data_IF_701394441800
#
_entry.id   IF_701394441800
#
_cell.length_a   1.000
_cell.length_b   1.000
_cell.length_c   1.000
_cell.angle_alpha   90.00
_cell.angle_beta   90.00
_cell.angle_gamma   90.00
#
_symmetry.space_group_name_H-M   'P 1'
#
loop_
_entity.id
_entity.type
_entity.pdbx_description
1 polymer ?
#
# COMPACT_ATOMS: atom_id res chain seq x y z
N UNK A 1 3.18 -44.10 -0.76
CA UNK A 1 2.99 -43.90 0.42
C UNK A 1 3.26 -41.90 0.83
N UNK A 2 4.23 -41.75 0.48
CA UNK A 2 4.28 -40.11 0.80
C UNK A 2 3.08 -39.37 -0.01
N UNK A 3 2.63 -39.45 -1.00
CA UNK A 3 1.27 -38.57 -1.09
C UNK A 3 -0.12 -38.82 -0.39
N UNK A 4 0.22 -39.66 0.36
CA UNK A 4 -1.15 -39.77 1.66
C UNK A 4 -0.38 -38.99 2.58
N UNK A 5 0.50 -38.60 2.51
CA UNK A 5 1.08 -37.88 3.80
C UNK A 5 0.77 -36.41 3.60
N UNK A 6 1.23 -36.26 2.63
CA UNK A 6 0.74 -34.79 1.95
C UNK A 6 -0.41 -34.24 1.77
N UNK A 7 -1.23 -35.15 1.04
CA UNK A 7 -3.14 -34.73 1.56
C UNK A 7 -3.33 -34.51 2.69
N UNK A 8 -3.04 -35.38 3.50
CA UNK A 8 -3.29 -34.90 5.16
C UNK A 8 -2.77 -34.05 5.46
N UNK A 9 -1.78 -33.70 5.16
CA UNK A 9 -1.05 -32.30 5.96
C UNK A 9 -1.56 -31.16 5.35
N UNK A 10 -2.35 -30.99 4.10
CA UNK A 10 -2.88 -29.89 3.49
C UNK A 10 -3.94 -30.07 3.75
N UNK A 11 -4.59 -31.26 4.14
CA UNK A 11 -6.00 -30.70 5.04
C UNK A 11 -6.10 -30.47 6.09
N UNK A 12 -5.41 -30.88 6.88
CA UNK A 12 -4.94 -30.10 8.38
C UNK A 12 -4.36 -28.49 7.88
N UNK A 13 -3.78 -28.04 7.27
CA UNK A 13 -4.06 -26.56 7.37
C UNK A 13 -5.47 -26.40 6.29
N UNK A 14 -5.91 -26.68 5.67
CA UNK A 14 -7.22 -26.17 5.30
C UNK A 14 -8.35 -26.03 6.47
N UNK A 15 -8.34 -26.87 7.33
CA UNK A 15 -8.99 -27.10 8.83
C UNK A 15 -8.70 -25.95 9.66
N UNK A 16 -7.54 -26.17 10.02
CA UNK A 16 -6.82 -24.65 10.31
C UNK A 16 -6.96 -22.99 9.92
N UNK A 17 -7.15 -23.01 8.63
CA UNK A 17 -7.78 -21.87 7.92
C UNK A 17 -9.40 -22.14 8.05
N UNK A 18 -10.36 -23.05 7.97
CA UNK A 18 -11.40 -22.59 8.14
C UNK A 18 -11.61 -22.24 9.62
N UNK A 19 -10.81 -22.62 10.36
CA UNK A 19 -11.44 -22.40 11.82
C UNK A 19 -11.11 -21.23 12.35
N UNK A 20 -9.41 -20.38 11.76
CA UNK A 20 -9.54 -19.18 12.12
C UNK A 20 -10.16 -18.43 11.01
N UNK A 21 -10.59 -18.64 9.71
CA UNK A 21 -11.99 -17.99 9.61
C UNK A 21 -12.84 -17.60 10.19
N UNK A 22 -13.48 -18.57 10.80
CA UNK A 22 -14.82 -18.63 11.07
C UNK A 22 -14.60 -18.51 12.71
N UNK A 23 -13.42 -18.26 13.43
CA UNK A 23 -13.15 -18.04 14.90
C UNK A 23 -12.43 -16.63 14.57
N UNK A 24 -11.31 -16.47 14.24
CA UNK A 24 -10.37 -15.23 14.68
C UNK A 24 -11.08 -14.48 13.72
N UNK A 25 -10.93 -13.95 12.09
CA UNK A 25 -11.73 -13.54 11.50
C UNK A 25 -13.00 -12.98 11.73
N UNK A 26 -14.12 -13.76 12.23
CA UNK A 26 -15.43 -13.58 12.44
C UNK A 26 -15.50 -13.14 13.63
N UNK A 27 -14.53 -12.91 14.80
CA UNK A 27 -14.34 -12.87 16.44
C UNK A 27 -15.45 -11.43 16.72
N UNK A 28 -15.80 -10.24 15.40
CA UNK A 28 -16.98 -9.74 15.58
C UNK A 28 -18.08 -9.91 15.71
N UNK A 29 -18.47 -11.08 14.92
CA UNK A 29 -19.43 -11.99 14.93
C UNK A 29 -20.09 -12.68 16.66
N UNK A 30 -19.13 -13.25 17.08
CA UNK A 30 -18.89 -13.64 17.88
C UNK A 30 -19.28 -13.19 19.20
N UNK A 31 -19.09 -11.73 19.27
CA UNK A 31 -18.66 -10.85 20.26
C UNK A 31 -20.27 -10.16 20.20
N UNK A 32 -20.78 -9.73 18.84
CA UNK A 32 -21.91 -9.25 18.77
C UNK A 32 -22.98 -10.15 19.39
N UNK A 33 -22.43 -11.48 19.35
CA UNK A 33 -23.89 -12.47 20.26
C UNK A 33 -24.15 -11.73 21.67
N UNK A 34 -23.27 -11.54 22.10
CA UNK A 34 -23.18 -11.25 23.74
C UNK A 34 -23.78 -9.79 24.23
N UNK A 35 -24.19 -9.14 22.95
CA UNK A 35 -24.63 -7.46 23.21
C UNK A 35 -25.71 -7.52 23.45
N UNK A 36 -25.81 -6.54 24.96
CA UNK A 36 -27.60 -6.62 25.34
C UNK A 36 -28.00 -6.33 24.34
N UNK A 37 -29.61 -6.52 23.96
CA UNK A 37 -30.84 -6.49 23.35
C UNK A 37 -31.47 -5.11 23.96
N UNK A 38 -31.53 -4.35 22.76
CA UNK A 38 -31.87 -2.85 23.27
C UNK A 38 -32.96 -2.48 22.57
N UNK A 39 -34.15 -1.98 22.21
CA UNK A 39 -35.32 -1.22 21.32
C UNK A 39 -34.42 -0.70 20.49
N UNK A 40 -35.09 -0.53 19.41
CA UNK A 40 -35.02 0.82 18.17
C UNK A 40 -35.18 1.65 18.50
N UNK A 41 -34.09 2.67 18.41
CA UNK A 41 -33.81 3.98 18.24
C UNK A 41 -34.74 4.67 17.64
N UNK A 42 -35.44 5.75 18.24
CA UNK A 42 -36.28 6.88 17.36
C UNK A 42 -35.33 7.71 16.84
N UNK A 43 -35.27 8.09 14.76
CA UNK A 43 -34.38 8.69 14.18
C UNK A 43 -34.77 10.04 14.11
N UNK A 44 -33.83 11.08 14.73
CA UNK A 44 -34.68 12.82 13.91
C UNK A 44 -33.63 13.08 13.50
N UNK A 45 -33.97 13.86 12.75
CA UNK A 45 -33.39 14.27 11.42
C UNK A 45 -33.34 16.26 11.80
N UNK A 46 -31.99 16.39 11.66
CA UNK A 46 -31.89 17.94 12.07
C UNK A 46 -32.55 18.63 11.09
N UNK A 47 -31.67 20.09 11.11
CA UNK A 47 -32.30 21.06 9.92
C UNK A 47 -31.94 20.89 8.93
N UNK A 48 -30.23 20.29 9.04
CA UNK A 48 -29.35 19.90 8.25
C UNK A 48 -29.61 19.17 6.99
N UNK A 49 -30.59 18.27 7.42
CA UNK A 49 -31.15 17.17 6.12
C UNK A 49 -32.21 17.51 5.89
N UNK A 50 -33.00 17.18 4.81
CA UNK A 50 -34.31 17.23 3.96
C UNK A 50 -35.05 16.00 3.94
N UNK A 51 -36.18 14.84 4.06
CA UNK A 51 -36.27 13.76 3.49
C UNK A 51 -37.20 13.95 2.03
N UNK A 52 -36.64 13.72 1.13
CA UNK A 52 -36.81 14.23 -0.33
C UNK A 52 -37.77 13.16 -0.84
N UNK A 53 -37.35 11.61 0.07
CA UNK A 53 -38.67 10.64 -0.53
C UNK A 53 -38.66 9.67 0.77
N UNK A 54 -39.07 8.10 0.27
CA UNK A 54 -39.27 7.09 1.28
C UNK A 54 -38.05 6.80 1.10
N UNK A 55 -37.27 7.04 2.56
CA UNK A 55 -36.49 6.47 3.58
C UNK A 55 -35.19 7.23 2.53
N UNK A 56 -35.40 8.53 1.74
CA UNK A 56 -34.39 8.91 0.77
C UNK A 56 -34.59 10.76 1.55
N UNK A 57 -33.12 11.18 1.77
CA UNK A 57 -32.53 11.66 2.26
C UNK A 57 -31.65 12.62 1.75
N UNK A 58 -31.72 14.38 1.55
CA UNK A 58 -30.80 15.24 1.19
C UNK A 58 -30.28 16.15 2.02
N UNK A 59 -28.86 16.37 1.90
CA UNK A 59 -27.89 17.32 2.48
C UNK A 59 -28.33 18.53 1.83
N UNK A 60 -28.70 19.08 3.02
CA UNK A 60 -28.97 20.83 2.74
C UNK A 60 -27.92 22.14 3.40
N UNK A 61 -27.50 21.57 4.82
CA UNK A 61 -26.57 22.18 5.23
C UNK A 61 -25.47 21.19 5.88
N UNK A 62 -24.50 21.32 5.40
CA UNK A 62 -23.33 20.38 5.88
C UNK A 62 -22.80 20.55 7.04
N UNK A 63 -22.84 21.81 7.88
CA UNK A 63 -22.23 22.29 8.85
C UNK A 63 -23.38 21.82 10.13
N UNK A 64 -24.78 21.83 9.85
CA UNK A 64 -26.13 21.15 10.84
C UNK A 64 -26.69 19.54 10.13
N UNK A 65 -25.72 18.89 9.41
CA UNK A 65 -26.50 18.02 8.91
C UNK A 65 -26.39 16.50 9.92
N UNK A 66 -27.18 16.58 11.19
CA UNK A 66 -26.99 15.41 12.22
C UNK A 66 -28.37 14.71 11.52
N UNK A 67 -28.31 13.83 12.44
CA UNK A 67 -29.24 12.50 12.72
C UNK A 67 -29.50 11.92 14.44
N UNK A 68 -30.21 12.36 14.79
CA UNK A 68 -30.19 11.83 16.18
C UNK A 68 -30.71 10.45 16.71
N UNK A 69 -29.85 9.48 16.69
CA UNK A 69 -30.73 8.19 17.30
C UNK A 69 -31.18 8.28 19.26
N UNK A 70 -32.64 8.95 19.38
CA UNK A 70 -32.73 8.96 20.37
C UNK A 70 -34.24 8.02 21.28
N UNK A 71 -34.37 7.85 22.24
CA UNK A 71 -35.96 7.14 23.34
C UNK A 71 -35.13 5.42 23.26
N UNK A 72 -33.81 5.71 23.30
CA UNK A 72 -32.89 4.15 23.70
C UNK A 72 -32.19 4.83 24.63
N UNK A 73 -31.95 4.04 25.91
CA UNK A 73 -30.88 3.58 27.08
C UNK A 73 -30.63 2.36 27.17
N UNK A 74 -29.09 2.41 27.12
CA UNK A 74 -28.35 1.38 27.33
C UNK A 74 -27.05 1.22 27.01
N UNK A 75 -26.40 0.13 27.20
CA UNK A 75 -24.66 0.00 27.19
C UNK A 75 -24.93 -0.39 25.25
N UNK A 76 -24.50 1.28 24.52
CA UNK A 76 -24.05 0.84 23.33
C UNK A 76 -22.81 0.09 23.06
N UNK A 77 -23.03 -0.59 21.87
CA UNK A 77 -21.46 -1.52 21.88
C UNK A 77 -21.34 -1.92 20.30
N UNK A 78 -22.26 -1.82 19.37
CA UNK A 78 -22.30 -0.89 17.91
C UNK A 78 -23.42 -0.53 17.67
N UNK A 79 -23.49 -0.15 16.24
CA UNK A 79 -24.19 0.77 15.48
C UNK A 79 -24.57 0.01 14.43
N UNK A 80 -25.72 -0.64 14.17
CA UNK A 80 -26.55 -0.65 12.19
C UNK A 80 -26.45 0.48 11.61
N UNK A 81 -25.99 1.05 10.85
CA UNK A 81 -26.24 2.01 9.79
C UNK A 81 -26.08 2.34 8.64
N UNK A 82 -26.79 1.69 7.73
CA UNK A 82 -26.96 1.57 6.24
C UNK A 82 -27.23 2.97 6.10
N UNK A 83 -26.35 3.69 5.29
CA UNK A 83 -26.37 4.72 5.05
C UNK A 83 -25.30 4.91 2.98
N UNK A 84 -26.97 4.55 2.45
CA UNK A 84 -26.31 4.51 1.22
C UNK A 84 -26.33 5.97 0.10
N UNK A 85 -25.25 6.37 -0.76
CA UNK A 85 -24.89 7.15 -1.36
C UNK A 85 -26.43 6.95 -2.36
N UNK A 86 -26.83 7.77 -3.13
CA UNK A 86 -27.34 8.12 -4.80
C UNK A 86 -26.40 7.85 -5.68
N UNK A 87 -25.60 8.41 -5.32
CA UNK A 87 -24.28 8.58 -6.63
C UNK A 87 -22.90 8.41 -5.75
N UNK A 88 -22.26 7.63 -6.40
CA UNK A 88 -20.78 7.39 -5.37
C UNK A 88 -20.83 6.08 -4.87
N UNK A 89 -20.11 6.16 -4.18
CA UNK A 89 -19.99 4.73 -3.35
C UNK A 89 -19.41 4.60 -1.65
N UNK A 90 -18.93 5.86 -1.66
CA UNK A 90 -18.71 6.38 0.01
C UNK A 90 -19.96 7.38 0.87
N UNK A 91 -20.09 6.95 1.82
CA UNK A 91 -20.56 8.20 2.87
C UNK A 91 -19.02 8.43 3.97
N UNK A 92 -19.20 9.62 4.10
CA UNK A 92 -18.64 9.96 5.35
C UNK A 92 -19.22 10.23 6.43
N UNK A 93 -18.95 10.12 7.69
CA UNK A 93 -19.86 10.14 9.05
C UNK A 93 -18.84 10.37 9.86
N UNK A 94 -19.51 10.93 11.07
CA UNK A 94 -18.68 11.85 12.24
C UNK A 94 -19.78 10.77 13.27
N UNK A 95 -19.30 10.08 14.40
CA UNK A 95 -20.43 9.35 15.35
C UNK A 95 -19.55 10.24 16.60
N UNK A 96 -21.00 11.07 16.99
CA UNK A 96 -20.85 11.49 18.88
C UNK A 96 -21.86 10.31 19.80
N UNK A 97 -21.66 10.32 20.37
CA UNK A 97 -22.53 9.67 21.88
C UNK A 97 -22.08 10.02 23.30
N UNK A 98 -23.44 10.21 24.04
CA UNK A 98 -22.83 10.22 25.55
C UNK A 98 -23.04 8.88 26.20
N UNK A 99 -22.28 9.06 27.56
CA UNK A 99 -21.99 8.18 28.50
C UNK A 99 -21.65 8.45 29.50
N UNK A 100 -22.00 7.17 30.62
CA UNK A 100 -21.69 7.48 31.87
C UNK A 100 -20.79 9.01 32.34
N UNK A 101 -19.70 8.79 32.08
CA UNK A 101 -18.49 9.71 32.03
C UNK A 101 -18.38 11.31 31.46
N UNK A 102 -19.57 11.11 30.42
CA UNK A 102 -19.54 12.28 29.59
C UNK A 102 -21.06 12.46 28.81
N UNK A 103 -21.47 13.38 29.78
CA UNK A 103 -23.35 13.61 29.42
C UNK A 103 -23.46 15.02 27.95
N UNK A 104 -22.11 15.47 27.76
CA UNK A 104 -22.35 16.24 26.94
C UNK A 104 -22.01 15.93 25.82
N UNK A 105 -21.76 14.14 25.50
CA UNK A 105 -21.65 13.57 24.29
C UNK A 105 -19.60 14.08 24.27
N UNK A 106 -19.59 12.74 23.43
CA UNK A 106 -18.15 12.53 22.77
C UNK A 106 -17.96 12.00 21.61
N UNK A 107 -17.28 12.88 21.25
CA UNK A 107 -16.84 12.50 19.21
C UNK A 107 -16.12 11.13 19.49
N UNK A 108 -16.73 10.20 19.15
CA UNK A 108 -16.01 8.82 18.39
C UNK A 108 -15.26 8.01 17.54
N UNK A 109 -15.07 9.72 16.75
CA UNK A 109 -14.29 9.54 15.42
C UNK A 109 -15.34 9.66 13.99
N UNK A 110 -14.43 9.81 13.21
CA UNK A 110 -14.77 9.83 11.61
C UNK A 110 -14.83 8.55 10.89
N UNK A 111 -15.89 7.45 10.30
CA UNK A 111 -16.44 6.81 9.73
C UNK A 111 -16.46 6.80 8.56
N UNK A 112 -16.39 5.58 7.50
CA UNK A 112 -16.64 5.78 6.52
C UNK A 112 -17.12 4.17 5.97
N UNK A 113 -18.68 4.74 5.20
CA UNK A 113 -19.69 3.84 4.72
C UNK A 113 -19.28 3.72 3.33
N UNK A 114 -19.34 1.91 2.96
CA UNK A 114 -18.86 1.86 1.95
C UNK A 114 -20.24 0.93 0.98
N UNK A 115 -20.68 1.27 0.32
CA UNK A 115 -22.16 0.90 -0.23
C UNK A 115 -21.76 -0.41 -0.92
N UNK A 116 -20.27 -0.78 -1.49
CA UNK A 116 -20.01 -2.06 -1.52
C UNK A 116 -19.70 -3.32 -0.79
N UNK A 117 -19.44 -2.68 0.52
CA UNK A 117 -18.80 -3.47 1.42
C UNK A 117 -20.01 -3.50 2.41
N UNK A 118 -20.91 -4.15 2.75
CA UNK A 118 -22.13 -4.40 3.92
C UNK A 118 -21.55 -4.54 5.20
N UNK A 119 -20.47 -4.95 5.46
CA UNK A 119 -19.39 -4.83 6.80
C UNK A 119 -18.99 -2.98 7.37
N UNK A 120 -19.35 -2.15 6.49
CA UNK A 120 -18.83 -1.26 6.55
C UNK A 120 -20.17 -0.41 7.25
N UNK A 121 -21.60 -1.19 7.34
CA UNK A 121 -22.66 -0.66 7.59
C UNK A 121 -22.63 -0.64 9.50
N UNK A 122 -21.53 -1.58 9.88
CA UNK A 122 -21.79 -1.78 11.57
C UNK A 122 -20.22 -1.26 12.04
N UNK A 123 -21.28 -0.44 12.96
CA UNK A 123 -19.70 0.64 13.39
C UNK A 123 -19.89 -0.11 15.29
N UNK A 124 -18.46 -0.19 15.50
CA UNK A 124 -17.96 -0.16 17.13
C UNK A 124 -18.40 1.12 17.59
N UNK A 125 -19.00 1.05 19.16
CA UNK A 125 -19.01 1.96 19.68
C UNK A 125 -18.20 1.43 21.05
N UNK A 126 -17.23 2.73 21.16
CA UNK A 126 -16.48 2.23 22.14
C UNK A 126 -16.57 3.01 23.69
N UNK A 127 -18.13 3.15 24.35
CA UNK A 127 -18.64 3.86 24.99
C UNK A 127 -18.36 2.98 26.78
N UNK A 128 -18.30 4.37 27.81
CA UNK A 128 -18.34 3.46 29.38
C UNK A 128 -19.60 4.00 30.05
N UNK A 129 -20.69 2.67 29.96
CA UNK A 129 -21.48 2.86 30.56
C UNK A 129 -22.92 2.81 30.15
N UNK A 130 -23.82 3.45 30.41
CA UNK A 130 -24.98 3.81 29.94
C UNK A 130 -25.15 5.04 28.99
N UNK A 131 -25.48 5.15 27.67
CA UNK A 131 -25.62 6.00 26.88
C UNK A 131 -27.20 6.12 26.76
N UNK A 132 -27.37 7.30 26.14
CA UNK A 132 -28.80 7.96 26.18
C UNK A 132 -29.26 8.40 24.58
N UNK A 133 -28.30 8.72 23.82
CA UNK A 133 -28.62 9.11 22.61
C UNK A 133 -26.88 8.62 21.78
N UNK A 134 -27.15 8.63 20.33
CA UNK A 134 -26.03 8.58 19.34
C UNK A 134 -26.63 9.84 18.42
N UNK A 135 -25.86 11.06 18.11
CA UNK A 135 -25.83 11.62 17.24
C UNK A 135 -24.75 11.33 15.92
N UNK A 136 -25.39 11.32 14.55
CA UNK A 136 -24.15 10.88 13.67
C UNK A 136 -24.00 11.73 12.60
N UNK A 137 -23.47 12.66 12.10
CA UNK A 137 -23.04 14.23 11.24
C UNK A 137 -22.48 13.47 10.16
N UNK A 138 -23.52 13.81 8.85
CA UNK A 138 -23.07 13.45 7.44
C UNK A 138 -21.75 14.32 6.92
N UNK A 139 -20.79 13.61 6.80
CA UNK A 139 -19.76 14.79 6.40
C UNK A 139 -19.78 15.09 4.93
N UNK A 140 -20.87 14.94 4.09
CA UNK A 140 -20.99 15.21 2.60
C UNK A 140 -21.77 16.56 2.14
N UNK A 141 -21.17 17.16 1.25
CA UNK A 141 -21.39 18.06 0.37
C UNK A 141 -22.76 18.12 0.54
N UNK A 142 -23.34 20.02 0.42
CA UNK A 142 -24.42 20.24 -0.18
C UNK A 142 -25.08 19.46 -1.46
N UNK A 143 -26.20 19.15 -1.12
CA UNK A 143 -26.82 18.10 -2.56
C UNK A 143 -26.79 17.43 -2.53
N UNK A 144 -25.91 16.62 -1.45
CA UNK A 144 -25.68 14.81 -1.39
C UNK A 144 -27.00 14.60 -0.95
N UNK A 145 -27.69 13.49 -2.04
CA UNK A 145 -28.47 12.25 -1.68
C UNK A 145 -28.01 11.43 -1.05
N UNK A 146 -29.20 10.46 -0.26
CA UNK A 146 -28.86 9.03 0.50
C UNK A 146 -29.88 8.55 0.86
N UNK A 147 -29.75 6.93 0.86
CA UNK A 147 -30.94 6.23 1.14
C UNK A 147 -30.59 5.57 2.98
N UNK A 148 -31.15 5.66 3.79
CA UNK A 148 -31.57 5.12 5.34
C UNK A 148 -32.02 4.14 5.76
N UNK A 149 -31.50 2.97 5.48
CA UNK A 149 -32.51 2.11 6.39
C UNK A 149 -32.49 2.17 7.67
N UNK A 150 -33.41 1.53 8.69
CA UNK A 150 -34.06 2.05 10.07
C UNK A 150 -32.73 1.71 11.01
N UNK A 151 -31.55 2.29 11.41
CA UNK A 151 -31.18 2.34 12.42
C UNK A 151 -31.10 1.59 13.62
N UNK A 152 -30.14 0.36 13.60
CA UNK A 152 -29.74 -0.17 15.03
C UNK A 152 -28.74 -0.39 15.55
N UNK A 153 -29.55 -0.47 16.90
CA UNK A 153 -28.02 -0.85 18.16
C UNK A 153 -27.86 -2.09 18.34
N UNK A 154 -26.89 -2.70 19.05
CA UNK A 154 -26.00 -3.86 19.51
C UNK A 154 -27.11 -5.10 18.95
N UNK A 155 -26.70 -4.69 17.17
CA UNK A 155 -27.26 -5.93 16.59
C UNK A 155 -26.30 -7.09 16.08
N UNK A 156 -26.33 -8.25 16.65
CA UNK A 156 -25.68 -9.38 15.73
C UNK A 156 -25.00 -9.18 14.31
N UNK A 157 -23.82 -8.99 14.32
CA UNK A 157 -23.15 -8.79 13.07
C UNK A 157 -22.91 -9.68 12.61
N UNK A 158 -23.15 -9.92 10.86
CA UNK A 158 -23.45 -11.18 10.30
C UNK A 158 -21.97 -11.46 10.25
N UNK A 159 -21.67 -13.07 9.59
CA UNK A 159 -20.51 -13.80 9.25
C UNK A 159 -20.21 -13.30 7.79
N UNK A 160 -18.80 -13.20 7.98
CA UNK A 160 -18.40 -12.79 6.53
C UNK A 160 -17.21 -14.03 6.75
N UNK A 161 -17.19 -14.81 5.83
CA UNK A 161 -16.44 -15.91 4.77
C UNK A 161 -15.40 -14.40 3.75
N UNK A 162 -14.39 -14.54 4.04
CA UNK A 162 -13.29 -14.03 3.12
C UNK A 162 -12.69 -15.11 2.05
N UNK A 163 -12.78 -15.70 0.86
CA UNK A 163 -12.38 -16.96 0.40
C UNK A 163 -10.74 -16.46 0.03
N UNK A 164 -10.66 -15.10 -0.28
CA UNK A 164 -9.25 -13.90 -0.44
C UNK A 164 -8.56 -14.39 0.71
N UNK A 165 -9.17 -13.70 1.56
CA UNK A 165 -8.24 -14.16 2.77
C UNK A 165 -8.01 -15.76 3.30
N UNK A 166 -8.62 -16.55 3.10
CA UNK A 166 -8.94 -17.75 2.94
C UNK A 166 -7.90 -17.92 2.49
N UNK A 167 -7.61 -18.24 0.88
CA UNK A 167 -6.55 -18.34 0.21
C UNK A 167 -5.10 -17.98 0.68
N UNK A 168 -5.29 -16.55 1.13
CA UNK A 168 -3.93 -15.95 1.50
C UNK A 168 -3.34 -17.01 2.42
N UNK A 169 -3.81 -17.18 3.69
CA UNK A 169 -3.64 -17.45 5.24
C UNK A 169 -3.19 -19.10 4.97
N UNK A 170 -4.14 -19.93 4.12
CA UNK A 170 -4.05 -21.51 3.40
C UNK A 170 -2.30 -21.25 3.07
N UNK A 171 -2.21 -20.36 2.43
CA UNK A 171 -0.92 -20.42 1.29
C UNK A 171 0.31 -20.12 2.30
N UNK A 172 -0.27 -19.12 2.93
CA UNK A 172 1.03 -18.78 4.31
C UNK A 172 1.59 -19.89 5.05
N UNK A 173 0.13 -20.98 5.73
CA UNK A 173 0.72 -21.60 6.21
C UNK A 173 1.44 -22.90 5.26
N UNK A 174 0.83 -23.37 4.10
CA UNK A 174 1.56 -24.19 3.40
C UNK A 174 3.03 -23.95 3.40
N UNK A 175 3.46 -22.45 3.52
CA UNK A 175 5.24 -22.00 3.49
C UNK A 175 5.34 -21.70 4.33
N UNK A 176 4.78 -21.71 5.54
CA UNK A 176 5.26 -22.23 7.19
C UNK A 176 5.80 -23.76 7.27
N UNK A 177 4.58 -24.39 6.87
CA UNK A 177 4.97 -26.01 6.70
C UNK A 177 5.98 -26.68 6.12
N UNK A 178 5.70 -25.93 4.72
CA UNK A 178 7.23 -26.30 4.21
C UNK A 178 8.66 -25.56 4.66
N UNK A 179 8.58 -25.02 4.77
CA UNK A 179 10.09 -24.39 5.56
C UNK A 179 10.43 -24.32 6.81
N UNK A 180 9.29 -25.66 7.59
CA UNK A 180 9.20 -25.95 9.20
C UNK A 180 10.74 -27.44 9.08
N UNK A 181 11.11 -27.11 10.03
CA UNK A 181 12.55 -27.83 10.63
C UNK A 181 11.88 -29.44 10.42
N UNK A 182 10.41 -29.81 10.36
CA UNK A 182 10.34 -31.25 9.81
C UNK A 182 10.33 -31.68 8.41
N UNK A 183 10.19 -30.43 7.19
CA UNK A 183 9.64 -30.64 6.35
C UNK A 183 11.21 -31.62 5.27
N UNK A 184 10.42 -32.13 3.91
CA UNK A 184 11.84 -32.46 3.28
C UNK A 184 12.85 -31.28 3.06
N UNK A 185 12.30 -30.16 2.44
CA UNK A 185 12.66 -28.94 2.15
C UNK A 185 14.32 -28.64 3.12
N UNK A 186 13.73 -28.71 4.79
CA UNK A 186 14.71 -28.74 5.17
C UNK A 186 15.60 -29.68 5.59
N UNK A 187 15.20 -30.77 5.80
CA UNK A 187 16.26 -31.78 5.97
C UNK A 187 16.97 -32.29 5.10
N UNK A 188 16.78 -32.14 3.58
CA UNK A 188 17.73 -32.06 2.92
C UNK A 188 19.03 -31.23 2.25
N UNK A 189 20.04 -31.44 2.17
CA UNK A 189 21.04 -30.52 1.96
C UNK A 189 20.99 -29.46 0.42
N UNK A 190 21.78 -28.90 1.01
CA UNK A 190 21.62 -27.43 -0.21
C UNK A 190 21.90 -28.02 -1.86
N UNK A 191 22.70 -28.88 -1.38
CA UNK A 191 23.09 -29.31 -2.72
C UNK A 191 22.05 -29.42 -4.18
N UNK A 192 22.54 -29.06 -5.48
CA UNK A 192 21.09 -29.11 -6.61
C UNK A 192 21.16 -30.10 -7.36
N UNK A 193 21.33 -31.71 -6.75
CA UNK A 193 20.88 -32.85 -7.59
C UNK A 193 19.53 -32.99 -8.13
N UNK A 194 18.99 -32.87 -6.84
CA UNK A 194 17.69 -33.15 -7.54
C UNK A 194 16.54 -32.52 -8.18
N UNK A 195 15.84 -32.88 -9.60
CA UNK A 195 15.18 -32.39 -10.06
C UNK A 195 14.08 -32.12 -9.12
N UNK A 196 13.57 -32.04 -8.40
CA UNK A 196 12.85 -31.34 -7.86
C UNK A 196 13.22 -30.11 -7.12
N UNK A 197 14.59 -30.12 -6.85
CA UNK A 197 15.11 -29.20 -6.30
C UNK A 197 15.86 -27.53 -7.04
N UNK A 198 16.16 -28.27 -8.42
CA UNK A 198 16.61 -27.30 -9.46
C UNK A 198 14.93 -26.32 -10.11
N UNK A 199 13.55 -27.50 -9.96
CA UNK A 199 12.83 -26.93 -10.03
C UNK A 199 12.40 -26.07 -9.00
N UNK A 200 12.15 -26.17 -7.54
CA UNK A 200 11.70 -25.68 -6.71
C UNK A 200 12.83 -24.04 -6.76
N UNK A 201 13.91 -24.06 -6.78
CA UNK A 201 14.96 -22.98 -6.81
C UNK A 201 14.38 -22.08 -8.09
N UNK A 202 14.35 -22.74 -9.16
CA UNK A 202 13.76 -22.09 -10.27
C UNK A 202 12.21 -21.10 -10.11
N UNK A 203 11.42 -21.75 -9.22
CA UNK A 203 10.22 -21.29 -9.08
C UNK A 203 10.32 -20.39 -8.34
N UNK A 204 11.16 -20.71 -7.16
CA UNK A 204 11.55 -19.77 -5.87
C UNK A 204 11.90 -18.22 -6.41
N UNK A 205 12.63 -18.41 -7.32
CA UNK A 205 13.80 -16.81 -7.64
C UNK A 205 12.88 -16.26 -8.49
N UNK A 206 11.87 -17.11 -9.15
CA UNK A 206 10.78 -16.33 -10.12
C UNK A 206 9.62 -15.86 -9.43
N UNK A 207 9.29 -16.17 -8.27
CA UNK A 207 8.84 -15.55 -7.41
C UNK A 207 9.18 -14.36 -6.76
N UNK A 208 10.21 -13.99 -6.41
CA UNK A 208 10.84 -13.14 -6.27
C UNK A 208 11.46 -11.95 -7.34
N UNK A 209 11.98 -12.27 -8.64
CA UNK A 209 11.35 -11.80 -10.03
C UNK A 209 9.82 -10.91 -10.36
N UNK A 210 8.69 -11.86 -10.04
CA UNK A 210 7.72 -11.80 -10.19
C UNK A 210 7.25 -10.64 -9.28
N UNK A 211 7.83 -10.70 -8.21
CA UNK A 211 7.26 -9.76 -7.14
C UNK A 211 8.51 -8.29 -7.56
N UNK A 212 9.59 -8.15 -7.83
CA UNK A 212 10.33 -7.06 -8.26
C UNK A 212 9.83 -6.51 -9.80
N UNK A 213 9.23 -7.41 -10.32
CA UNK A 213 8.17 -6.77 -11.64
C UNK A 213 6.81 -6.02 -11.03
N UNK A 214 6.30 -6.63 -10.09
CA UNK A 214 4.83 -5.94 -9.65
C UNK A 214 5.26 -4.99 -8.65
N UNK A 215 6.49 -4.89 -8.11
CA UNK A 215 6.71 -3.60 -7.72
C UNK A 215 7.29 -2.66 -8.39
N UNK A 216 7.80 -2.70 -9.47
CA UNK A 216 8.40 -1.87 -10.40
C UNK A 216 7.08 -1.13 -11.22
N UNK A 217 6.04 -2.23 -11.22
CA UNK A 217 4.84 -1.39 -11.75
C UNK A 217 3.90 -0.40 -10.74
N UNK A 218 4.42 -0.71 -9.66
CA UNK A 218 3.29 0.42 -8.19
C UNK A 218 4.39 1.82 -8.19
N UNK A 219 6.04 1.26 -8.83
CA UNK A 219 6.80 2.67 -8.77
C UNK A 219 6.78 3.14 -10.09
N UNK A 220 6.03 2.89 -11.10
CA UNK A 220 5.87 3.35 -12.49
C UNK A 220 5.70 4.95 -11.83
N UNK A 221 5.99 6.00 -12.41
CA UNK A 221 5.73 7.24 -11.66
C UNK A 221 4.21 7.88 -12.13
N UNK A 222 3.72 8.11 -11.05
CA UNK A 222 2.11 7.99 -11.05
C UNK A 222 2.35 9.21 -12.58
N UNK A 223 0.98 9.47 -13.24
CA UNK A 223 0.99 9.77 -14.65
C UNK A 223 1.43 11.25 -14.75
N UNK A 224 1.21 11.89 -13.28
CA UNK A 224 1.57 13.39 -12.76
C UNK A 224 3.18 13.19 -13.32
N UNK A 225 4.38 12.76 -12.74
CA UNK A 225 5.52 12.59 -12.86
C UNK A 225 5.98 12.74 -14.29
N UNK A 226 5.21 11.41 -15.00
CA UNK A 226 5.67 11.36 -16.62
C UNK A 226 5.11 12.63 -17.26
N UNK A 227 4.17 13.16 -16.55
CA UNK A 227 3.84 14.31 -17.55
C UNK A 227 4.53 15.50 -16.75
N UNK A 228 4.86 15.76 -15.70
CA UNK A 228 6.26 16.59 -15.73
C UNK A 228 7.50 16.22 -16.50
N UNK A 229 8.17 15.11 -16.77
CA UNK A 229 9.07 14.82 -17.92
C UNK A 229 8.76 15.52 -19.08
N UNK A 230 7.39 15.01 -19.63
CA UNK A 230 7.22 15.15 -20.52
C UNK A 230 6.70 17.03 -20.74
N UNK A 231 6.60 17.44 -19.52
CA UNK A 231 6.40 19.07 -19.70
C UNK A 231 7.78 20.04 -19.26
N UNK A 232 8.89 19.19 -19.34
CA UNK A 232 10.12 19.87 -19.44
C UNK A 232 10.39 19.86 -17.86
N UNK A 233 10.14 19.42 -16.88
CA UNK A 233 10.55 19.08 -15.28
C UNK A 233 11.55 18.06 -15.53
N UNK A 234 12.85 18.27 -15.12
CA UNK A 234 14.42 17.58 -15.33
C UNK A 234 14.04 16.47 -14.43
N UNK A 235 13.05 15.74 -14.02
CA UNK A 235 12.62 14.65 -13.27
C UNK A 235 13.64 12.96 -13.94
N UNK A 236 14.50 12.52 -13.66
CA UNK A 236 14.88 10.98 -14.07
C UNK A 236 15.38 11.62 -15.11
N UNK A 237 15.89 12.25 -15.88
CA UNK A 237 16.51 12.25 -17.02
C UNK A 237 17.92 12.20 -17.35
N UNK A 238 18.46 12.29 -16.37
CA UNK A 238 20.35 12.51 -16.08
C UNK A 238 21.13 12.18 -16.89
N UNK A 239 21.02 10.37 -16.69
CA UNK A 239 21.73 9.52 -17.51
C UNK A 239 21.52 9.73 -19.20
N UNK A 240 19.93 9.45 -19.38
CA UNK A 240 19.77 9.73 -20.58
C UNK A 240 20.61 11.04 -21.24
N UNK A 241 20.91 12.43 -20.73
CA UNK A 241 21.98 13.05 -20.94
C UNK A 241 23.03 13.69 -20.86
N UNK A 242 23.31 12.26 -19.79
CA UNK A 242 25.02 12.11 -20.25
C UNK A 242 25.28 10.94 -21.15
N UNK A 243 24.36 10.34 -21.46
CA UNK A 243 24.26 9.55 -22.63
C UNK A 243 24.61 10.00 -23.70
N UNK A 244 23.88 11.13 -24.09
CA UNK A 244 23.73 11.94 -25.25
C UNK A 244 25.43 12.99 -25.16
N UNK A 245 25.41 13.66 -23.89
CA UNK A 245 26.74 14.35 -23.77
C UNK A 245 28.30 12.80 -24.26
N UNK A 246 28.52 12.04 -23.73
CA UNK A 246 29.46 11.35 -24.14
C UNK A 246 29.45 10.35 -25.52
N UNK A 247 28.38 10.27 -26.36
CA UNK A 247 27.89 9.91 -27.57
C UNK A 247 29.14 11.33 -28.34
N UNK A 248 28.60 12.55 -27.92
CA UNK A 248 29.25 14.01 -28.59
C UNK A 248 30.97 13.61 -28.08
N UNK A 249 31.13 13.09 -27.15
CA UNK A 249 32.35 13.01 -27.04
C UNK A 249 32.79 13.89 -25.77
N UNK A 250 31.67 14.48 -25.23
CA UNK A 250 32.01 15.84 -24.25
C UNK A 250 31.42 15.20 -23.00
N UNK A 251 32.06 15.81 -21.68
CA UNK A 251 31.60 15.21 -20.38
C UNK A 251 30.35 16.57 -19.71
N UNK A 252 30.42 17.50 -20.32
CA UNK A 252 29.21 18.24 -19.92
C UNK A 252 27.34 18.23 -20.56
N UNK A 253 26.86 18.54 -20.05
CA UNK A 253 25.43 18.20 -20.89
C UNK A 253 25.01 19.31 -21.75
N UNK A 254 24.12 19.07 -23.02
CA UNK A 254 23.79 20.09 -23.82
C UNK A 254 22.96 20.84 -22.79
N UNK A 255 22.37 20.92 -21.25
CA UNK A 255 21.56 22.00 -20.57
C UNK A 255 22.59 22.98 -20.53
N UNK A 256 21.57 24.24 -20.42
CA UNK A 256 22.23 25.71 -20.19
C UNK A 256 22.34 26.08 -18.91
N UNK A 257 22.97 26.29 -17.88
CA UNK A 257 22.23 26.51 -16.71
C UNK A 257 22.36 28.39 -17.27
N UNK A 258 21.31 29.13 -16.65
CA UNK A 258 20.26 30.03 -16.21
C UNK A 258 21.76 31.06 -16.01
N UNK A 259 21.34 32.41 -16.56
CA UNK A 259 22.19 33.44 -16.63
C UNK A 259 23.03 33.99 -15.28
N UNK A 260 21.05 33.71 -14.30
CA UNK A 260 21.64 33.98 -13.26
C UNK A 260 22.36 33.49 -12.08
N UNK A 261 22.42 32.16 -12.52
CA UNK A 261 23.33 31.20 -11.76
C UNK A 261 25.00 31.57 -12.56
N UNK A 262 25.03 31.73 -13.96
CA UNK A 262 26.69 32.26 -14.05
C UNK A 262 26.93 33.79 -13.30
N UNK A 263 26.20 34.75 -13.13
CA UNK A 263 26.60 35.90 -12.24
C UNK A 263 26.23 35.57 -10.70
N UNK A 264 26.00 34.39 -10.05
CA UNK A 264 25.72 34.54 -8.99
C UNK A 264 27.60 34.70 -8.14
N UNK A 265 27.34 35.70 -6.93
CA UNK A 265 28.77 35.56 -6.41
C UNK A 265 29.35 34.22 -5.68
N UNK A 266 28.16 33.46 -5.27
CA UNK A 266 28.72 32.28 -5.20
C UNK A 266 27.80 31.50 -5.50
N UNK A 267 27.34 30.24 -6.71
CA UNK A 267 26.35 29.33 -7.03
C UNK A 267 26.49 28.34 -6.07
N UNK A 268 27.30 28.04 -5.39
CA UNK A 268 27.63 26.78 -4.51
C UNK A 268 26.75 27.09 -3.41
N UNK A 269 26.85 28.33 -2.64
CA UNK A 269 25.78 28.56 -1.28
C UNK A 269 24.12 28.52 -2.07
N UNK A 270 23.59 27.73 -1.54
CA UNK A 270 22.29 27.77 -1.20
C UNK A 270 21.33 28.84 -0.96
N UNK A 271 21.50 29.82 -0.33
CA UNK A 271 20.87 30.92 -0.19
C UNK A 271 21.20 31.84 -1.11
N UNK A 272 22.33 31.85 -1.45
CA UNK A 272 22.64 33.08 -2.32
C UNK A 272 22.28 32.45 -3.89
N UNK A 273 22.27 31.38 -3.68
CA UNK A 273 21.81 31.14 -5.59
C UNK A 273 20.05 30.51 -5.67
N UNK A 274 19.38 30.55 -4.47
CA UNK A 274 18.03 30.93 -4.27
C UNK A 274 17.76 32.27 -4.66
N UNK A 275 18.07 33.23 -4.15
CA UNK A 275 17.77 34.50 -3.95
C UNK A 275 18.25 35.39 -5.46
N UNK A 276 19.49 35.04 -5.90
CA UNK A 276 19.83 35.34 -7.48
C UNK A 276 19.35 35.13 -8.43
N UNK A 277 18.71 33.83 -8.29
CA UNK A 277 17.97 32.65 -9.32
C UNK A 277 16.46 33.06 -9.79
N UNK A 278 16.49 32.77 -8.04
CA UNK A 278 14.33 32.38 -8.21
C UNK A 278 13.94 33.94 -8.22
N UNK A 279 14.79 34.59 -6.80
CA UNK A 279 14.05 35.80 -6.53
C UNK A 279 14.56 36.94 -7.41
N UNK A 280 15.59 37.09 -7.46
CA UNK A 280 15.83 38.44 -8.46
C UNK A 280 15.69 38.00 -10.29
N UNK A 281 16.56 36.61 -10.25
CA UNK A 281 16.92 36.32 -11.95
C UNK A 281 14.95 36.00 -12.42
N UNK A 282 13.97 35.90 -11.46
CA UNK A 282 12.94 34.72 -11.61
C UNK A 282 13.27 34.43 -12.98
N UNK A 283 14.27 33.54 -12.52
CA UNK A 283 14.46 31.76 -13.22
C UNK A 283 14.34 30.38 -12.27
N UNK A 284 14.77 29.72 -13.02
CA UNK A 284 14.35 28.27 -12.58
C UNK A 284 16.07 27.68 -12.84
N UNK A 285 16.66 26.64 -11.92
CA UNK A 285 17.57 26.03 -11.67
C UNK A 285 17.10 24.68 -11.15
N UNK A 286 17.96 23.91 -12.23
CA UNK A 286 17.89 22.22 -12.25
C UNK A 286 18.71 21.44 -10.84
N UNK A 287 17.79 21.18 -10.11
CA UNK A 287 18.32 20.50 -9.03
C UNK A 287 18.85 18.98 -9.29
N UNK A 288 19.63 18.52 -8.30
CA UNK A 288 20.86 17.46 -9.37
C UNK A 288 21.71 17.42 -10.32
N UNK A 289 21.95 18.77 -10.59
CA UNK A 289 23.02 18.70 -11.92
C UNK A 289 24.45 20.08 -11.00
N UNK A 290 25.04 19.42 -11.06
CA UNK A 290 26.62 19.89 -10.58
C UNK A 290 27.02 20.89 -12.00
N UNK A 291 26.92 22.79 -11.45
CA UNK A 291 26.97 23.40 -12.07
C UNK A 291 28.89 23.85 -11.97
N UNK A 292 29.28 23.92 -12.94
CA UNK A 292 30.74 24.55 -13.41
C UNK A 292 31.63 25.34 -14.12
N UNK A 293 31.75 26.25 -14.04
CA UNK A 293 32.30 27.42 -15.30
C UNK A 293 31.07 27.76 -16.37
N UNK A 294 29.89 27.84 -16.64
CA UNK A 294 28.61 28.24 -17.35
C UNK A 294 28.49 26.72 -17.69
N UNK A 295 28.76 25.54 -17.34
CA UNK A 295 28.20 24.60 -17.96
C UNK A 295 27.70 23.47 -16.82
N UNK A 296 26.63 22.47 -17.51
CA UNK A 296 26.05 21.34 -16.45
C UNK A 296 26.88 20.43 -17.13
N UNK A 297 27.09 19.64 -15.70
CA UNK A 297 27.67 17.88 -15.69
C UNK A 297 26.25 17.12 -14.44
N UNK A 298 26.10 15.92 -14.71
CA UNK A 298 25.72 15.21 -14.06
C UNK A 298 26.37 14.89 -12.92
N UNK A 299 25.30 14.89 -11.63
CA UNK A 299 26.34 14.62 -10.44
C UNK A 299 26.18 13.14 -10.39
N UNK A 300 25.36 12.24 -10.84
CA UNK A 300 25.91 10.64 -11.38
C UNK A 300 26.86 10.27 -12.01
N UNK A 301 27.57 9.70 -11.80
CA UNK A 301 28.71 9.06 -12.18
C UNK A 301 28.56 8.10 -13.63
N UNK A 302 29.36 8.04 -14.38
CA UNK A 302 29.38 7.58 -15.75
C UNK A 302 28.48 6.10 -16.58
N UNK A 303 29.03 5.43 -14.91
CA UNK A 303 28.77 3.93 -15.09
C UNK A 303 27.38 3.81 -15.74
N UNK A 304 26.45 4.39 -15.44
CA UNK A 304 25.14 3.25 -15.62
C UNK A 304 25.22 3.72 -16.95
N UNK A 305 25.64 5.06 -17.86
CA UNK A 305 24.74 5.69 -18.67
C UNK A 305 26.13 4.99 -20.01
N UNK A 306 26.88 4.68 -19.55
CA UNK A 306 28.07 3.64 -20.31
C UNK A 306 27.56 2.48 -20.64
N UNK A 307 27.04 1.02 -19.49
CA UNK A 307 26.86 0.11 -19.58
C UNK A 307 25.32 0.09 -20.18
N UNK A 308 24.34 1.02 -19.38
CA UNK A 308 23.14 0.82 -19.86
C UNK A 308 22.76 1.61 -21.36
N UNK A 309 22.59 3.06 -20.52
CA UNK A 309 21.66 4.18 -21.32
C UNK A 309 22.34 3.97 -22.80
N UNK A 310 23.43 4.24 -23.00
CA UNK A 310 24.51 4.48 -23.99
C UNK A 310 24.06 3.10 -25.33
N UNK A 311 24.49 1.52 -24.84
CA UNK A 311 24.06 0.42 -25.55
C UNK A 311 22.39 0.63 -25.42
N UNK A 312 21.78 0.71 -25.20
CA UNK A 312 20.30 0.49 -25.09
C UNK A 312 19.73 1.45 -26.30
N UNK A 313 20.15 2.93 -26.63
CA UNK A 313 19.86 3.68 -27.71
C UNK A 313 20.22 3.96 -28.82
N UNK A 314 21.73 3.06 -28.55
CA UNK A 314 22.56 3.05 -29.97
C UNK A 314 21.58 1.58 -30.69
N UNK A 315 20.94 0.62 -30.03
CA UNK A 315 20.54 -0.76 -30.40
C UNK A 315 18.19 -0.26 -30.59
N UNK A 316 17.62 0.87 -29.99
CA UNK A 316 16.46 0.92 -30.28
C UNK A 316 16.26 2.26 -30.41
N UNK A 317 17.64 2.73 -30.86
CA UNK A 317 17.46 4.49 -31.40
C UNK A 317 16.36 5.36 -30.56
N UNK A 318 16.12 5.17 -29.36
CA UNK A 318 14.94 5.81 -28.21
C UNK A 318 15.60 5.99 -26.70
N UNK A 319 15.39 6.89 -26.21
CA UNK A 319 16.35 6.88 -24.95
C UNK A 319 15.46 5.85 -23.97
N UNK A 320 16.59 5.62 -23.00
CA UNK A 320 16.22 4.45 -21.90
C UNK A 320 15.60 5.02 -20.76
N UNK A 321 14.60 4.31 -20.13
CA UNK A 321 14.04 4.54 -19.06
C UNK A 321 14.89 4.11 -17.44
N UNK A 322 14.87 5.07 -16.56
CA UNK A 322 16.03 4.49 -15.54
C UNK A 322 15.38 3.59 -14.38
N UNK A 323 14.03 3.43 -14.89
CA UNK A 323 13.37 2.32 -13.59
C UNK A 323 13.37 1.13 -14.60
N UNK A 324 13.39 1.07 -15.91
CA UNK A 324 13.96 -0.52 -16.28
C UNK A 324 14.98 -0.89 -16.27
N UNK A 325 15.97 -0.10 -16.19
CA UNK A 325 17.39 -0.45 -15.73
C UNK A 325 17.22 -0.65 -14.13
N UNK A 326 16.97 0.20 -13.27
CA UNK A 326 16.62 -0.03 -12.00
C UNK A 326 15.99 -1.68 -11.73
N UNK A 327 15.16 -2.06 -12.75
CA UNK A 327 14.50 -3.11 -12.31
C UNK A 327 15.09 -4.19 -12.99
N UNK A 328 15.98 -4.35 -13.99
CA UNK A 328 16.61 -5.21 -14.66
C UNK A 328 18.23 -5.25 -13.60
N UNK A 329 18.74 -4.29 -12.76
CA UNK A 329 19.44 -4.21 -12.44
C UNK A 329 19.00 -5.15 -10.57
N UNK A 330 17.81 -5.38 -10.31
CA UNK A 330 17.62 -5.67 -9.25
C UNK A 330 17.30 -6.99 -9.80
N UNK A 331 16.56 -7.51 -11.00
CA UNK A 331 16.78 -8.63 -10.63
C UNK A 331 18.37 -9.48 -11.05
N UNK A 332 18.81 -8.86 -11.57
CA UNK A 332 20.39 -9.46 -11.83
C UNK A 332 21.09 -9.24 -10.18
N UNK A 333 20.98 -8.76 -9.30
CA UNK A 333 21.16 -8.48 -7.98
C UNK A 333 20.50 -9.55 -7.32
N UNK A 334 19.11 -10.23 -7.36
CA UNK A 334 18.36 -11.11 -7.12
C UNK A 334 18.99 -12.23 -6.96
N UNK A 335 19.77 -12.83 -8.22
CA UNK A 335 20.31 -13.89 -9.20
C UNK A 335 21.78 -14.12 -8.55
N UNK A 336 22.43 -13.16 -8.42
CA UNK A 336 23.85 -12.81 -8.04
C UNK A 336 23.72 -12.97 -6.35
N UNK A 337 22.61 -12.30 -5.64
CA UNK A 337 22.25 -13.39 -4.20
C UNK A 337 22.16 -14.13 -4.02
N UNK A 338 21.70 -15.44 -4.85
CA UNK A 338 20.84 -16.43 -4.69
C UNK A 338 22.45 -17.36 -5.33
N UNK A 339 23.16 -16.77 -5.91
CA UNK A 339 24.50 -17.10 -6.32
C UNK A 339 25.56 -16.88 -5.35
N UNK A 340 25.85 -16.18 -4.47
CA UNK A 340 26.73 -15.79 -3.75
C UNK A 340 26.21 -16.41 -2.33
N UNK A 341 25.19 -16.41 -1.71
CA UNK A 341 24.30 -16.99 -0.56
C UNK A 341 24.49 -19.07 -0.97
N UNK A 342 24.74 -19.28 -2.33
CA UNK A 342 24.99 -20.81 -2.76
C UNK A 342 26.58 -20.58 -2.55
N UNK A 343 27.07 -20.20 -3.46
CA UNK A 343 28.77 -20.21 -2.97
C UNK A 343 29.70 -20.22 -1.38
N UNK A 344 29.20 -19.44 -0.99
CA UNK A 344 29.33 -19.10 0.57
C UNK A 344 28.74 -20.74 1.66
N UNK A 345 27.89 -20.79 1.13
CA UNK A 345 27.32 -22.26 1.87
C UNK A 345 28.19 -23.06 1.32
N UNK A 346 28.56 -23.46 0.25
CA UNK A 346 29.11 -24.74 -0.61
C UNK A 346 30.49 -24.36 0.09
N UNK A 347 31.00 -23.55 0.13
CA UNK A 347 32.34 -23.60 0.76
C UNK A 347 32.69 -23.61 2.07
N UNK A 348 31.71 -23.09 3.29
CA UNK A 348 32.06 -22.96 4.41
C UNK A 348 30.82 -23.67 4.84
N UNK A 349 29.84 -24.34 4.80
CA UNK A 349 28.55 -25.41 5.38
C UNK A 349 28.35 -26.60 4.82
N UNK A 350 29.49 -27.51 5.25
CA UNK A 350 29.08 -28.50 4.46
C UNK A 350 27.79 -29.29 4.50
N UNK A 351 26.80 -29.12 5.77
CA UNK A 351 25.38 -29.53 6.28
C UNK A 351 24.61 -28.44 5.95
N UNK A 352 24.83 -27.43 5.36
CA UNK A 352 23.59 -26.42 5.32
C UNK A 352 22.31 -27.03 4.06
N UNK A 353 21.55 -26.71 5.36
CA UNK A 353 19.88 -27.28 4.96
C UNK A 353 19.71 -26.55 3.32
N UNK A 354 18.88 -26.92 2.32
CA UNK A 354 18.48 -26.72 1.24
C UNK A 354 17.43 -25.31 1.33
N UNK A 355 16.33 -25.52 2.56
CA UNK A 355 15.52 -24.76 3.01
C UNK A 355 15.99 -22.97 3.72
N UNK A 356 17.25 -23.96 4.52
CA UNK A 356 17.94 -22.67 4.94
C UNK A 356 18.56 -21.49 4.24
N UNK A 357 19.10 -22.22 2.88
CA UNK A 357 19.64 -21.00 1.86
C UNK A 357 18.57 -20.84 1.00
N UNK A 358 17.34 -21.16 0.79
CA UNK A 358 16.84 -20.03 -0.05
C UNK A 358 16.16 -19.29 1.10
N UNK A 359 15.66 -19.14 2.33
CA UNK A 359 15.82 -18.19 3.36
C UNK A 359 16.56 -17.37 3.30
N UNK A 360 17.95 -17.83 3.43
CA UNK A 360 18.88 -16.63 3.68
C UNK A 360 19.21 -16.19 2.31
N UNK A 361 18.84 -16.14 1.60
CA UNK A 361 19.26 -15.57 0.28
C UNK A 361 18.03 -14.71 -0.28
N UNK A 362 16.96 -14.78 0.58
CA UNK A 362 15.75 -14.22 0.24
C UNK A 362 16.14 -13.07 1.43
N UNK A 363 15.82 -14.04 2.79
CA UNK A 363 16.94 -12.41 3.66
C UNK A 363 18.07 -11.71 2.72
N UNK A 364 18.94 -12.09 2.50
CA UNK A 364 20.03 -11.45 2.15
C UNK A 364 19.23 -10.40 1.18
N UNK A 365 18.52 -10.51 -0.16
CA UNK A 365 18.30 -9.75 -0.94
C UNK A 365 16.97 -8.98 -0.80
N UNK A 366 16.25 -9.11 0.15
CA UNK A 366 15.04 -7.97 0.55
C UNK A 366 15.49 -7.48 1.58
N UNK A 367 16.81 -8.11 2.58
CA UNK A 367 17.43 -6.88 3.55
C UNK A 367 18.36 -6.05 3.19
N UNK A 368 18.95 -6.25 2.03
CA UNK A 368 19.68 -5.10 1.59
C UNK A 368 19.40 -4.15 0.60
N UNK A 369 18.14 -4.53 0.01
CA UNK A 369 17.32 -3.68 -0.89
C UNK A 369 16.52 -2.60 0.47
#
# INVERSE_FOLDING_TARGET
MVGKNILKVLIKIFLITVILEIIVFNFRHWESISFPQLKKPLVRVEQGIEPIGKNQYKVVNTDEAYLDLVGVRGNFKNLYFNCQPETGIITNVTIMADDTANSAGLNLGDEVIVSAVPRSDFLRLHLNGVSNYIRIKINEQNGFSFFLDDPEINIVVPMFISWIRMCVVFLLLVLIKTFSPNSVVYAERMTIDKIWKKCGLIIFIGLHIVSILFISQLILPNKSIQNEIDNGLPVHGQYNELADALEKGQVFLDRKPPKSLENATNPYDGAIRWNSVVIEGNEHFDMDYAYFEGRYYSYFGPVPAILFFIPYKLITGTQCRTWDVVTLCTILFCLASFGLIYVIGKRYFSNLSYGIYLLMSSFYFWGVL
#
